data_IF_916767529140
#
_entry.id   IF_916767529140
#
_cell.length_a   1.000
_cell.length_b   1.000
_cell.length_c   1.000
_cell.angle_alpha   90.00
_cell.angle_beta   90.00
_cell.angle_gamma   90.00
#
_symmetry.space_group_name_H-M   'P 1'
#
loop_
_entity.id
_entity.type
_entity.pdbx_description
1 polymer ?
#
# COMPACT_ATOMS: atom_id res chain seq x y z
N UNK A 1 7.80 10.46 24.99
CA UNK A 1 8.68 9.32 23.75
C UNK A 1 8.61 10.23 22.45
N UNK A 2 8.50 9.85 21.42
CA UNK A 2 8.44 10.41 20.58
C UNK A 2 7.82 9.72 19.30
N UNK A 3 7.07 9.52 18.90
CA UNK A 3 6.20 8.70 17.97
C UNK A 3 6.44 9.43 16.76
N UNK A 4 7.07 8.60 15.97
CA UNK A 4 7.27 9.39 14.68
C UNK A 4 6.35 8.31 14.00
N UNK A 5 5.78 9.56 13.22
CA UNK A 5 4.73 8.67 12.22
C UNK A 5 5.48 8.16 10.91
N UNK A 6 5.34 6.86 10.96
CA UNK A 6 6.21 6.43 9.89
C UNK A 6 5.77 6.84 8.40
N UNK A 7 5.54 7.28 8.10
CA UNK A 7 5.89 7.87 6.30
C UNK A 7 6.15 6.93 5.19
N UNK A 8 5.26 6.57 4.73
CA UNK A 8 5.76 5.30 3.68
C UNK A 8 4.80 6.26 2.38
N UNK A 9 5.15 5.57 1.37
CA UNK A 9 4.57 5.58 0.19
C UNK A 9 4.27 4.13 -0.89
N UNK A 10 3.05 4.40 -1.55
CA UNK A 10 2.63 3.27 -2.27
C UNK A 10 2.27 3.80 -3.07
N UNK A 11 2.16 3.04 -4.61
CA UNK A 11 1.94 3.09 -6.07
C UNK A 11 1.33 2.53 -6.57
N UNK A 12 -0.18 2.73 -7.02
CA UNK A 12 -0.92 1.03 -7.61
C UNK A 12 0.25 0.76 -8.88
N UNK A 13 -0.27 -0.43 -9.01
CA UNK A 13 0.61 -1.18 -10.20
C UNK A 13 -0.53 -1.88 -10.80
N UNK A 14 -1.07 -1.72 -12.18
CA UNK A 14 -1.61 -2.38 -13.19
C UNK A 14 -0.62 -4.10 -12.94
N UNK A 15 -1.55 -4.75 -13.39
CA UNK A 15 -0.90 -6.09 -13.46
C UNK A 15 -0.84 -6.50 -14.91
N UNK A 16 -0.14 -7.79 -15.33
CA UNK A 16 -0.71 -8.17 -16.78
C UNK A 16 -0.70 -9.43 -16.74
N UNK A 17 -1.37 -10.02 -17.28
CA UNK A 17 -2.23 -10.87 -17.46
C UNK A 17 -1.98 -11.96 -16.21
N UNK A 18 -1.10 -13.10 -16.05
CA UNK A 18 -1.52 -13.51 -14.77
C UNK A 18 -1.09 -13.16 -13.52
N UNK A 19 -0.14 -12.15 -13.84
CA UNK A 19 0.08 -11.15 -12.56
C UNK A 19 -1.14 -10.17 -11.68
N UNK A 20 -1.52 -10.25 -10.82
CA UNK A 20 -2.68 -9.75 -10.35
C UNK A 20 -2.22 -7.60 -10.08
N UNK A 21 -3.09 -7.32 -9.89
CA UNK A 21 -2.94 -5.71 -9.68
C UNK A 21 -2.27 -5.80 -8.74
N UNK A 22 -1.07 -4.84 -7.90
CA UNK A 22 -0.60 -5.20 -7.22
C UNK A 22 -0.26 -3.04 -6.56
N UNK A 23 0.09 -3.58 -5.46
CA UNK A 23 0.47 -2.09 -4.65
C UNK A 23 2.29 -2.26 -3.86
N UNK A 24 2.80 -1.53 -4.66
CA UNK A 24 4.17 -1.03 -4.31
C UNK A 24 4.55 -0.19 -3.11
N UNK A 25 5.04 -0.87 -1.96
CA UNK A 25 5.09 0.07 -0.47
C UNK A 25 6.92 0.23 -0.61
N UNK A 26 6.67 1.62 -0.55
CA UNK A 26 7.92 2.20 -0.01
C UNK A 26 8.59 3.12 0.91
N UNK A 27 9.54 2.99 1.72
CA UNK A 27 9.59 3.71 2.88
C UNK A 27 9.65 5.06 2.93
N UNK A 28 9.97 5.92 3.36
CA UNK A 28 10.28 7.25 3.48
C UNK A 28 11.14 7.51 2.66
N UNK A 29 12.53 6.51 2.35
CA UNK A 29 13.68 7.20 1.49
C UNK A 29 13.42 6.38 -0.23
N UNK A 30 12.04 6.27 0.22
CA UNK A 30 11.42 5.47 -1.27
C UNK A 30 12.30 4.32 -1.62
N UNK A 31 12.80 3.08 -0.66
CA UNK A 31 13.20 2.28 -0.92
C UNK A 31 11.65 1.24 -1.14
N UNK A 32 12.06 0.69 -1.88
CA UNK A 32 10.95 -0.84 -1.85
C UNK A 32 11.20 -1.56 -1.07
N UNK A 33 10.10 -1.69 0.07
CA UNK A 33 10.43 -2.71 1.13
C UNK A 33 9.29 -3.89 0.64
N UNK A 34 8.48 -3.97 -0.13
CA UNK A 34 7.34 -4.99 -0.45
C UNK A 34 6.30 -4.29 -1.17
N UNK A 35 5.55 -5.66 -1.67
CA UNK A 35 4.37 -5.05 -2.99
C UNK A 35 3.22 -6.13 -2.07
N UNK A 36 1.96 -5.55 -2.19
CA UNK A 36 0.66 -6.87 -2.21
C UNK A 36 -0.01 -6.51 -3.00
N UNK A 37 -0.72 -7.79 -2.91
CA UNK A 37 -1.68 -7.78 -3.98
C UNK A 37 -2.76 -7.20 -3.90
N UNK A 38 -3.46 -6.42 -4.84
CA UNK A 38 -5.08 -5.77 -4.60
C UNK A 38 -5.77 -6.54 -5.76
N UNK A 39 -7.03 -6.71 -5.21
CA UNK A 39 -8.38 -7.48 -5.61
C UNK A 39 -9.15 -7.03 -5.17
N UNK A 40 -10.23 -6.23 -5.96
CA UNK A 40 -11.43 -5.07 -5.68
C UNK A 40 -11.83 -6.12 -5.27
N UNK A 41 -13.01 -5.71 -3.72
CA UNK A 41 -13.83 -6.84 -2.39
C UNK A 41 -13.45 -7.61 -1.62
N UNK A 42 -11.45 -7.47 -1.87
CA UNK A 42 -11.28 -8.09 -1.06
C UNK A 42 -9.78 -7.46 0.27
N UNK A 43 -9.93 -8.36 1.39
CA UNK A 43 -9.00 -7.45 2.10
C UNK A 43 -7.48 -7.71 1.76
N UNK A 44 -6.64 -6.65 2.63
CA UNK A 44 -5.77 -6.98 1.93
C UNK A 44 -5.12 -7.60 2.74
N UNK A 45 -3.99 -8.55 2.95
CA UNK A 45 -3.31 -9.53 3.62
C UNK A 45 -1.77 -8.65 4.09
N UNK A 46 -1.38 -9.58 4.88
CA UNK A 46 0.15 -9.49 5.34
C UNK A 46 0.87 -8.36 5.59
N UNK A 47 -0.10 -7.42 6.16
CA UNK A 47 0.43 -5.50 6.69
C UNK A 47 1.12 -5.37 7.91
N UNK A 48 0.99 -6.90 8.21
CA UNK A 48 1.26 -6.72 9.69
C UNK A 48 3.35 -6.68 9.58
N UNK A 49 3.75 -6.74 8.07
CA UNK A 49 5.50 -6.77 7.29
C UNK A 49 5.45 -5.61 7.56
N UNK A 50 4.32 -4.57 7.19
CA UNK A 50 4.51 -3.10 6.99
C UNK A 50 4.33 -2.19 7.99
N UNK A 51 3.87 -2.82 9.07
CA UNK A 51 3.42 -1.83 10.24
C UNK A 51 1.81 -1.63 10.38
N UNK A 52 1.47 -2.03 9.25
CA UNK A 52 -0.32 -1.53 9.31
C UNK A 52 -1.28 -2.40 9.73
N UNK A 53 -1.21 -2.91 10.75
CA UNK A 53 -2.08 -3.80 10.99
C UNK A 53 -3.51 -3.04 11.79
N UNK A 54 -4.68 -3.28 11.68
CA UNK A 54 -5.94 -2.76 11.91
C UNK A 54 -6.27 -1.44 11.02
N UNK A 55 -5.17 -1.10 9.64
CA UNK A 55 -5.54 -0.14 9.20
C UNK A 55 -5.92 -0.58 7.20
N UNK A 56 -6.44 -1.94 7.26
CA UNK A 56 -7.11 -2.58 6.17
C UNK A 56 -8.24 -1.74 5.39
N UNK A 57 -8.96 -1.49 6.52
CA UNK A 57 -9.91 -0.26 5.67
C UNK A 57 -9.26 1.16 5.14
N UNK A 58 -8.78 1.89 5.68
CA UNK A 58 -8.07 3.09 5.76
C UNK A 58 -7.43 2.50 3.87
N UNK A 59 -6.81 2.01 4.39
CA UNK A 59 -5.99 1.53 2.53
C UNK A 59 -6.70 1.32 1.78
N UNK A 60 -7.82 0.09 1.71
CA UNK A 60 -8.75 -0.10 0.91
C UNK A 60 -9.56 0.82 -0.11
N UNK A 61 -10.08 1.93 0.96
CA UNK A 61 -10.92 3.32 0.69
C UNK A 61 -9.72 4.15 -0.51
N UNK A 62 -8.38 4.40 0.44
CA UNK A 62 -7.34 5.07 -0.67
C UNK A 62 -6.85 4.35 -1.44
N UNK A 63 -6.73 3.10 -1.88
CA UNK A 63 -6.38 2.28 -3.23
C UNK A 63 -7.27 2.85 -4.16
N UNK A 64 -8.44 2.32 -3.79
CA UNK A 64 -10.06 2.74 -4.80
C UNK A 64 -9.80 3.55 -5.17
N UNK A 65 -9.57 5.08 -4.49
CA UNK A 65 -9.52 6.15 -5.22
C UNK A 65 -8.42 6.72 -5.95
N UNK A 66 -7.45 5.67 -5.69
CA UNK A 66 -6.07 5.93 -6.17
C UNK A 66 -5.53 5.29 -7.85
N UNK A 67 -5.21 6.29 -8.62
CA UNK A 67 -5.35 5.66 -10.16
C UNK A 67 -4.31 5.00 -10.29
N UNK A 68 -4.02 4.02 -11.10
CA UNK A 68 -3.02 3.42 -11.40
C UNK A 68 -1.62 4.69 -11.78
N UNK A 69 -0.57 3.62 -11.24
CA UNK A 69 1.25 4.79 -11.50
C UNK A 69 1.35 5.75 -11.05
N UNK A 70 0.47 5.92 -10.20
CA UNK A 70 0.36 7.36 -9.28
C UNK A 70 0.89 7.22 -7.69
N UNK A 71 2.14 7.93 -7.56
CA UNK A 71 2.56 8.00 -6.11
C UNK A 71 1.56 8.46 -5.17
N UNK A 72 1.36 7.67 -4.08
CA UNK A 72 0.69 8.73 -2.75
C UNK A 72 0.88 8.26 -1.71
N UNK A 73 1.63 9.49 -1.00
CA UNK A 73 2.07 8.99 0.73
C UNK A 73 1.19 8.94 1.74
N UNK A 74 1.46 7.89 2.02
CA UNK A 74 0.71 6.93 3.34
C UNK A 74 1.26 7.37 4.84
N UNK A 75 0.05 8.28 5.31
CA UNK A 75 0.17 8.91 6.57
C UNK A 75 -0.88 8.23 7.61
N UNK A 76 -0.69 7.04 8.15
CA UNK A 76 -0.97 6.25 9.27
C UNK A 76 -0.79 6.51 10.42
#
# INVERSE_FOLDING_TARGET
MLHQKQNMYIIKVKGKRKIPNYIQIRDEDFVLIGYISYRPGRPFRRLDKFGLVGKEKELETLVEKLPFGKLQKLEL
#
